data_IF_269842623328
#
_entry.id   IF_269842623328
#
_cell.length_a   1.000
_cell.length_b   1.000
_cell.length_c   1.000
_cell.angle_alpha   90.00
_cell.angle_beta   90.00
_cell.angle_gamma   90.00
#
_symmetry.space_group_name_H-M   'P 1'
#
loop_
_entity.id
_entity.type
_entity.pdbx_description
1 polymer ?
#
# COMPACT_ATOMS: atom_id res chain seq x y z
N UNK A 1 16.36 11.28 -5.04
CA UNK A 1 15.60 11.31 -6.61
C UNK A 1 15.30 9.80 -6.48
N UNK A 2 16.12 8.71 -7.26
CA UNK A 2 15.17 7.48 -7.38
C UNK A 2 14.47 6.85 -6.12
N UNK A 3 15.20 7.05 -4.85
CA UNK A 3 14.44 6.79 -3.94
C UNK A 3 12.95 6.97 -3.60
N UNK A 4 12.29 8.26 -3.58
CA UNK A 4 11.41 8.83 -3.64
C UNK A 4 10.11 7.83 -4.64
N UNK A 5 10.92 7.79 -6.13
CA UNK A 5 10.62 7.63 -6.91
C UNK A 5 9.60 5.85 -6.87
N UNK A 6 10.91 5.07 -6.47
CA UNK A 6 9.99 4.32 -5.50
C UNK A 6 9.53 3.86 -5.04
N UNK A 7 9.62 4.51 -3.88
CA UNK A 7 8.30 4.40 -2.78
C UNK A 7 7.00 4.71 -3.27
N UNK A 8 6.90 5.96 -3.71
CA UNK A 8 5.70 6.27 -4.33
C UNK A 8 5.09 5.36 -5.59
N UNK A 9 5.79 4.72 -6.27
CA UNK A 9 5.45 3.79 -7.42
C UNK A 9 4.99 2.36 -6.76
N UNK A 10 5.87 1.77 -5.98
CA UNK A 10 5.95 0.64 -4.78
C UNK A 10 4.21 0.57 -3.52
N UNK A 11 4.29 2.33 -3.13
CA UNK A 11 3.11 2.27 -2.58
C UNK A 11 1.65 2.49 -3.69
N UNK A 12 1.77 3.21 -4.26
CA UNK A 12 0.94 2.96 -5.43
C UNK A 12 0.62 1.82 -5.68
N UNK A 13 1.38 0.76 -5.95
CA UNK A 13 0.50 -0.54 -6.59
C UNK A 13 -0.22 -1.12 -5.75
N UNK A 14 0.61 -0.84 -4.34
CA UNK A 14 0.12 -1.48 -2.54
C UNK A 14 -1.57 -1.21 -2.58
N UNK A 15 -1.37 0.50 -2.59
CA UNK A 15 -2.79 0.83 -2.18
C UNK A 15 -3.89 0.80 -3.61
N UNK A 16 -3.05 0.74 -4.80
CA UNK A 16 -4.04 0.45 -5.79
C UNK A 16 -4.71 -1.07 -5.69
N UNK A 17 -3.78 -1.84 -5.29
CA UNK A 17 -4.23 -3.42 -5.10
C UNK A 17 -4.99 -3.69 -3.74
N UNK A 18 -5.21 -2.57 -2.42
CA UNK A 18 -6.04 -2.44 -1.85
C UNK A 18 -7.57 -2.11 -2.36
N UNK A 19 -7.53 -0.61 -2.53
CA UNK A 19 -8.78 -0.62 -3.16
C UNK A 19 -9.43 -1.25 -4.31
N UNK A 20 -8.91 -2.38 -5.45
CA UNK A 20 -9.33 -3.72 -5.83
C UNK A 20 -9.84 -4.22 -5.16
N UNK A 21 -9.31 -4.71 -4.35
CA UNK A 21 -9.34 -6.05 -3.48
C UNK A 21 -10.68 -5.85 -2.22
N UNK A 22 -11.33 -4.66 -2.35
CA UNK A 22 -12.31 -4.74 -1.54
C UNK A 22 -13.63 -5.12 -1.82
N UNK A 23 -14.33 -5.43 -1.00
CA UNK A 23 -15.73 -6.22 -0.88
C UNK A 23 -16.95 -5.17 -0.62
N UNK A 24 -17.30 -4.71 -2.08
CA UNK A 24 -18.67 -3.25 -1.77
C UNK A 24 -19.88 -3.97 -0.98
N UNK A 25 -19.88 -5.53 -0.92
CA UNK A 25 -20.84 -5.62 -0.20
C UNK A 25 -20.63 -6.11 1.99
N UNK A 26 -19.37 -6.58 1.60
CA UNK A 26 -19.09 -6.59 3.23
C UNK A 26 -18.24 -5.80 3.73
N UNK A 27 -18.90 -5.16 4.98
CA UNK A 27 -18.59 -4.28 6.12
C UNK A 27 -17.62 -5.07 7.06
N UNK A 28 -16.70 -4.47 7.68
CA UNK A 28 -15.75 -4.99 9.25
C UNK A 28 -16.89 -4.90 10.06
N UNK A 29 -17.04 -5.65 10.98
CA UNK A 29 -18.27 -5.53 12.21
C UNK A 29 -18.26 -3.98 12.47
N UNK A 30 -19.45 -4.45 12.85
CA UNK A 30 -19.82 -2.61 13.39
C UNK A 30 -19.38 -1.08 13.00
N UNK A 31 -19.12 -1.39 11.07
CA UNK A 31 -18.28 -0.76 10.76
C UNK A 31 -18.61 -0.24 9.15
N UNK A 32 -18.70 1.13 8.44
CA UNK A 32 -18.41 1.24 6.97
C UNK A 32 -17.35 0.88 6.13
N UNK A 33 -16.16 -0.07 6.86
CA UNK A 33 -15.53 0.03 6.50
C UNK A 33 -15.62 -1.26 5.66
N UNK A 34 -14.66 -1.71 4.49
CA UNK A 34 -14.97 -2.81 3.43
C UNK A 34 -13.95 -3.67 3.96
N UNK A 35 -14.57 -4.91 3.67
CA UNK A 35 -13.35 -6.02 4.33
C UNK A 35 -12.62 -6.32 2.70
N UNK A 36 -11.70 -6.56 3.36
CA UNK A 36 -10.21 -6.69 2.28
C UNK A 36 -10.24 -8.20 1.96
N UNK A 37 -9.69 -8.58 1.00
CA UNK A 37 -9.39 -9.77 0.48
C UNK A 37 -7.58 -9.18 0.79
N UNK A 38 -7.25 -10.32 1.48
CA UNK A 38 -5.79 -10.50 1.86
C UNK A 38 -5.19 -10.88 1.46
N UNK A 39 -4.97 -11.99 0.42
CA UNK A 39 -4.24 -13.00 -0.70
C UNK A 39 -3.27 -11.60 -1.64
N UNK A 40 -4.12 -11.01 -1.89
CA UNK A 40 -3.79 -9.94 -3.19
C UNK A 40 -2.48 -8.56 -2.40
N UNK A 41 -3.23 -8.51 -0.98
CA UNK A 41 -2.40 -7.51 -1.17
C UNK A 41 -1.24 -7.87 -0.41
N UNK A 42 -1.08 -9.29 0.34
CA UNK A 42 0.63 -9.52 0.51
C UNK A 42 0.52 -9.67 -0.72
N UNK A 43 0.50 -10.27 -2.05
CA UNK A 43 0.89 -10.46 -2.85
C UNK A 43 1.52 -8.96 -3.30
N UNK A 44 0.91 -8.29 -3.39
CA UNK A 44 1.45 -7.20 -3.50
C UNK A 44 2.51 -6.39 -3.27
N UNK A 45 2.37 -6.37 -1.61
CA UNK A 45 3.72 -6.11 -0.79
C UNK A 45 4.96 -6.88 -1.28
N UNK A 46 4.53 -8.37 -1.22
CA UNK A 46 5.81 -9.30 -2.08
C UNK A 46 6.74 -8.88 -3.31
N UNK A 47 5.93 -8.46 -4.06
CA UNK A 47 6.10 -8.27 -5.12
C UNK A 47 6.89 -6.59 -5.24
N UNK A 48 6.57 -6.02 -4.42
CA UNK A 48 7.14 -4.67 -4.40
C UNK A 48 8.40 -4.26 -3.58
N UNK A 49 8.74 -5.74 -2.72
CA UNK A 49 9.90 -5.70 -2.07
C UNK A 49 10.83 -6.52 -3.00
N UNK A 50 10.64 -7.39 -3.46
CA UNK A 50 11.58 -7.57 -4.66
C UNK A 50 12.16 -6.45 -5.77
N UNK A 51 11.20 -5.57 -6.29
CA UNK A 51 11.58 -4.71 -6.85
C UNK A 51 12.76 -3.49 -6.26
N UNK A 52 11.99 -3.28 -4.78
CA UNK A 52 12.57 -1.60 -3.96
C UNK A 52 13.34 -2.44 -2.99
N UNK A 53 13.68 -3.58 -2.70
CA UNK A 53 14.87 -3.91 -1.95
C UNK A 53 16.17 -3.50 -1.95
N UNK A 54 16.97 -3.51 -3.67
CA UNK A 54 18.20 -3.38 -3.38
C UNK A 54 17.85 -1.13 -3.64
N UNK A 55 16.85 -0.57 -3.56
CA UNK A 55 16.73 0.76 -4.01
C UNK A 55 16.89 1.63 -2.26
N UNK A 56 15.95 1.22 -1.58
CA UNK A 56 15.81 1.64 -0.17
C UNK A 56 15.42 0.55 1.02
N UNK A 57 15.47 -0.69 0.74
CA UNK A 57 14.76 -1.72 1.61
C UNK A 57 13.31 -1.54 1.42
N UNK A 58 12.96 -0.94 1.19
CA UNK A 58 10.91 -1.05 0.85
C UNK A 58 10.76 -0.37 2.19
N UNK A 59 10.33 0.77 1.92
CA UNK A 59 9.81 1.65 2.76
C UNK A 59 7.84 0.79 3.07
N UNK A 60 7.24 1.48 2.28
CA UNK A 60 5.91 1.96 1.14
C UNK A 60 4.51 1.94 2.38
N UNK A 61 5.47 1.80 4.02
CA UNK A 61 4.71 1.70 4.96
C UNK A 61 5.07 2.96 5.90
N UNK A 62 5.11 3.77 6.42
CA UNK A 62 5.37 5.41 7.13
C UNK A 62 6.08 4.51 8.50
N UNK A 63 4.67 3.81 9.24
CA UNK A 63 4.70 3.06 10.34
C UNK A 63 5.94 2.41 10.52
N UNK A 64 6.04 1.12 9.27
CA UNK A 64 7.47 0.47 9.28
C UNK A 64 8.71 1.36 9.24
N UNK A 65 9.12 2.50 8.34
CA UNK A 65 10.24 3.16 8.44
C UNK A 65 10.10 3.88 9.60
N UNK A 66 9.35 4.79 10.37
CA UNK A 66 9.37 5.02 11.60
C UNK A 66 9.95 4.42 12.83
N UNK A 67 8.86 3.26 12.90
CA UNK A 67 9.74 1.98 14.04
C UNK A 67 10.84 1.58 14.20
N UNK A 68 11.53 1.49 12.77
CA UNK A 68 12.68 1.18 12.52
C UNK A 68 13.85 2.58 12.75
N UNK A 69 13.34 3.52 12.49
CA UNK A 69 14.26 4.90 12.65
C UNK A 69 14.10 5.16 13.96
N UNK A 70 13.19 4.98 15.15
CA UNK A 70 13.42 4.98 16.91
C UNK A 70 14.19 4.15 17.25
N UNK A 71 14.36 2.82 16.69
CA UNK A 71 15.18 1.60 17.91
C UNK A 71 16.52 1.84 17.05
N UNK A 72 16.65 1.84 15.61
CA UNK A 72 18.23 2.02 15.14
C UNK A 72 18.45 3.51 16.06
N UNK A 73 17.91 4.48 15.25
CA UNK A 73 18.47 5.85 16.01
C UNK A 73 19.43 6.67 15.64
N UNK A 74 20.15 6.50 14.13
CA UNK A 74 21.17 7.01 13.44
C UNK A 74 20.65 8.37 12.56
N UNK A 75 21.45 9.41 12.74
CA UNK A 75 21.26 10.44 12.22
C UNK A 75 21.19 10.35 10.51
N UNK A 76 21.46 9.47 9.98
CA UNK A 76 21.34 8.63 8.65
C UNK A 76 19.77 8.75 8.30
N UNK A 77 19.37 7.35 9.04
CA UNK A 77 18.32 6.95 9.07
C UNK A 77 16.96 8.12 9.23
N UNK A 78 17.34 9.12 10.13
CA UNK A 78 16.53 10.29 10.79
C UNK A 78 16.68 11.33 8.87
N UNK A 79 17.64 11.54 8.57
CA UNK A 79 17.93 12.56 6.87
C UNK A 79 17.06 11.84 5.91
N UNK A 80 16.85 10.45 5.87
CA UNK A 80 16.11 9.62 4.60
C UNK A 80 14.89 9.32 5.31
N UNK A 81 14.28 9.90 6.38
CA UNK A 81 13.13 9.43 6.43
C UNK A 81 11.64 10.18 6.10
N UNK A 82 12.06 11.63 5.56
CA UNK A 82 10.68 12.18 5.03
C UNK A 82 10.51 11.24 3.58
N UNK A 83 11.66 10.82 3.26
CA UNK A 83 10.88 10.45 2.03
C UNK A 83 9.70 8.73 2.21
N UNK A 84 10.44 8.30 3.21
CA UNK A 84 9.35 7.02 3.63
C UNK A 84 7.81 7.58 4.41
N UNK A 85 7.76 9.12 4.18
CA UNK A 85 6.10 9.76 4.27
C UNK A 85 5.83 10.00 3.60
N UNK A 86 6.49 11.50 2.73
CA UNK A 86 6.34 11.42 1.83
C UNK A 86 5.66 11.01 0.54
N UNK A 87 6.64 10.22 -0.01
CA UNK A 87 6.58 8.85 -0.97
C UNK A 87 5.67 8.23 -0.60
N UNK A 88 4.92 7.55 0.06
CA UNK A 88 3.55 6.90 0.19
C UNK A 88 2.53 7.47 0.63
N UNK A 89 2.59 8.72 0.94
CA UNK A 89 1.31 9.35 1.14
C UNK A 89 0.92 9.62 -0.42
N UNK A 90 1.92 10.19 -1.15
CA UNK A 90 1.80 11.06 -2.66
C UNK A 90 1.14 9.71 -3.81
N UNK A 91 1.78 7.80 -3.06
CA UNK A 91 1.40 7.05 -3.93
C UNK A 91 0.06 6.72 -3.63
N UNK A 92 0.09 6.63 -2.67
CA UNK A 92 -1.78 6.27 -2.22
C UNK A 92 -2.64 7.51 -2.70
N UNK A 93 -2.27 8.76 -2.64
CA UNK A 93 -3.22 10.06 -2.96
C UNK A 93 -3.89 9.68 -4.33
N UNK A 94 -2.72 9.37 -5.36
CA UNK A 94 -2.65 8.81 -6.79
C UNK A 94 -3.44 7.66 -7.32
N UNK A 95 -3.20 6.06 -6.29
CA UNK A 95 -3.51 5.13 -6.16
C UNK A 95 -5.44 5.92 -6.38
N UNK A 96 -5.80 6.43 -5.10
CA UNK A 96 -7.31 6.62 -4.59
C UNK A 96 -7.56 7.35 -5.66
N UNK A 97 -7.35 8.43 -6.25
CA UNK A 97 -7.95 9.39 -7.11
C UNK A 97 -8.03 8.40 -8.64
N UNK A 98 -6.45 7.59 -9.01
CA UNK A 98 -6.68 6.88 -10.33
C UNK A 98 -8.00 5.58 -10.12
N UNK A 99 -8.22 4.55 -8.61
CA UNK A 99 -9.18 4.19 -8.45
C UNK A 99 -10.89 4.56 -8.36
N UNK A 100 -10.80 5.90 -8.17
CA UNK A 100 -12.32 6.28 -7.61
C UNK A 100 -12.79 7.47 -9.06
N UNK A 101 -11.75 8.11 -10.07
CA UNK A 101 -12.15 8.79 -10.70
C UNK A 101 -11.82 8.76 -11.87
N UNK A 102 -10.65 7.65 -12.64
CA UNK A 102 -10.71 7.19 -13.63
C UNK A 102 -11.29 6.04 -14.14
N UNK A 103 -11.17 4.95 -13.17
CA UNK A 103 -11.78 3.52 -13.28
C UNK A 103 -13.72 3.79 -13.18
N UNK A 104 -13.33 4.82 -11.73
CA UNK A 104 -14.86 4.67 -11.51
C UNK A 104 -15.15 3.83 -11.00
N UNK A 105 -14.23 2.91 -10.28
CA UNK A 105 -14.33 1.25 -9.97
C UNK A 105 -15.09 0.68 -8.32
N UNK A 106 -15.49 1.97 -7.67
CA UNK A 106 -15.64 2.11 -6.67
C UNK A 106 -16.91 0.90 -6.48
N UNK A 107 -17.89 0.61 -7.42
CA UNK A 107 -18.92 -0.48 -6.79
C UNK A 107 -18.58 -2.10 -7.76
N UNK A 108 -17.46 -1.81 -7.83
CA UNK A 108 -16.51 -3.23 -9.13
C UNK A 108 -16.05 -3.79 -7.52
N UNK A 109 -16.61 -5.56 -7.34
CA UNK A 109 -15.86 -6.60 -6.54
C UNK A 109 -15.00 -7.19 -8.01
N UNK A 110 -13.74 -7.08 -7.16
CA UNK A 110 -12.76 -8.19 -7.80
C UNK A 110 -12.85 -9.66 -7.50
N UNK A 111 -13.02 -10.41 -8.61
CA UNK A 111 -13.21 -11.91 -8.41
C UNK A 111 -12.46 -12.67 -8.05
N UNK A 112 -11.76 -12.74 -6.39
CA UNK A 112 -11.54 -13.18 -5.82
C UNK A 112 -11.51 -14.79 -6.08
N UNK A 113 -10.52 -15.38 -6.28
CA UNK A 113 -10.06 -16.81 -6.81
C UNK A 113 -10.59 -17.74 -5.87
N UNK A 114 -11.50 -17.71 -4.27
CA UNK A 114 -11.26 -18.58 -3.83
C UNK A 114 -12.85 -18.35 -2.89
N UNK A 115 -13.69 -18.99 -3.44
CA UNK A 115 -14.80 -18.97 -2.90
C UNK A 115 -14.26 -20.21 -1.56
N UNK A 116 -14.75 -19.29 -0.38
CA UNK A 116 -15.12 -20.50 0.33
C UNK A 116 -16.10 -20.54 0.40
N UNK A 117 -16.85 -21.97 0.52
CA UNK A 117 -18.03 -22.55 0.91
C UNK A 117 -17.16 -23.19 1.86
N UNK A 118 -17.84 -22.33 2.91
CA UNK A 118 -18.00 -23.23 4.30
C UNK A 118 -19.20 -22.75 4.89
#
# INVERSE_FOLDING_TARGET
>A
MHQACAEIIGTFVLVYTVFSATDPKRSARDSHIPVLAPLPIGFAVFMVHLATIPITGTGINPARSFGAAVIYNQEKAWDDQWIFWVGPMIGAAAAALYHQFVLRAAGIKSLGSFRSSA
#
